data_IF_419347847489
#
_entry.id   IF_419347847489
#
_cell.length_a   1.000
_cell.length_b   1.000
_cell.length_c   1.000
_cell.angle_alpha   90.00
_cell.angle_beta   90.00
_cell.angle_gamma   90.00
#
_symmetry.space_group_name_H-M   'P 1'
#
loop_
_entity.id
_entity.type
_entity.pdbx_description
1 polymer ?
#
# COMPACT_ATOMS: atom_id res chain seq x y z
N UNK A 1 -50.49 13.05 7.52
CA UNK A 1 -49.68 12.01 7.06
C UNK A 1 -48.79 12.32 5.83
N UNK A 2 -48.86 12.33 4.26
CA UNK A 2 -48.27 12.74 3.31
C UNK A 2 -47.61 13.43 3.19
N UNK A 3 -47.37 14.86 3.98
CA UNK A 3 -46.35 15.39 4.04
C UNK A 3 -45.19 15.04 4.83
N UNK A 4 -45.78 14.04 5.75
CA UNK A 4 -44.68 13.59 7.17
C UNK A 4 -43.81 12.48 5.98
N UNK A 5 -44.70 11.71 5.57
CA UNK A 5 -43.62 10.65 4.64
C UNK A 5 -42.85 11.26 3.18
N UNK A 6 -43.07 12.30 2.49
CA UNK A 6 -42.73 13.25 1.79
C UNK A 6 -41.08 13.53 2.61
N UNK A 7 -41.48 14.09 3.73
CA UNK A 7 -40.25 14.69 4.52
C UNK A 7 -39.40 13.88 4.86
N UNK A 8 -40.39 12.73 5.28
CA UNK A 8 -39.22 11.63 5.92
C UNK A 8 -38.54 10.88 4.68
N UNK A 9 -39.03 10.47 3.28
CA UNK A 9 -38.46 9.79 2.04
C UNK A 9 -37.26 10.91 1.56
N UNK A 10 -37.30 12.60 1.58
CA UNK A 10 -36.58 13.23 1.45
C UNK A 10 -35.39 13.53 2.42
N UNK A 11 -35.78 13.13 3.41
CA UNK A 11 -34.52 12.79 4.43
C UNK A 11 -33.74 11.78 4.07
N UNK A 12 -34.49 10.54 4.47
CA UNK A 12 -33.83 9.28 4.06
C UNK A 12 -33.25 8.71 2.57
N UNK A 13 -33.27 10.04 1.56
CA UNK A 13 -32.62 10.29 0.43
C UNK A 13 -31.34 10.97 0.05
N UNK A 14 -31.81 12.20 1.36
CA UNK A 14 -30.76 13.48 0.91
C UNK A 14 -29.68 12.85 2.44
N UNK A 15 -29.79 12.50 3.29
CA UNK A 15 -29.18 12.48 4.27
C UNK A 15 -28.99 10.89 5.01
N UNK A 16 -29.32 10.30 4.80
CA UNK A 16 -29.69 8.37 5.77
C UNK A 16 -28.78 8.11 4.73
N UNK A 17 -29.08 7.99 3.53
CA UNK A 17 -28.91 7.03 2.54
C UNK A 17 -27.02 7.41 1.71
N UNK A 18 -26.29 8.56 1.83
CA UNK A 18 -25.21 9.03 1.83
C UNK A 18 -24.56 8.88 3.18
N UNK A 19 -25.26 8.85 3.84
CA UNK A 19 -24.44 8.84 5.69
C UNK A 19 -23.94 6.98 5.41
N UNK A 20 -24.77 6.63 5.20
CA UNK A 20 -24.56 4.80 4.78
C UNK A 20 -23.03 4.78 4.40
N UNK A 21 -23.14 5.29 3.01
CA UNK A 21 -22.42 5.22 2.03
C UNK A 21 -20.87 5.72 2.77
N UNK A 22 -20.99 6.66 3.52
CA UNK A 22 -19.79 7.09 4.06
C UNK A 22 -18.39 6.00 5.27
N UNK A 23 -19.95 5.51 5.66
CA UNK A 23 -19.53 4.46 6.91
C UNK A 23 -19.09 2.91 6.03
N UNK A 24 -19.56 2.80 4.94
CA UNK A 24 -19.32 1.58 4.33
C UNK A 24 -18.24 1.33 3.90
N UNK A 25 -18.19 3.02 3.32
CA UNK A 25 -16.20 3.38 2.62
C UNK A 25 -15.71 3.22 3.54
N UNK A 26 -15.79 3.97 4.81
CA UNK A 26 -14.89 3.92 5.71
C UNK A 26 -14.37 2.41 6.34
N UNK A 27 -15.32 1.52 6.51
CA UNK A 27 -14.48 0.24 6.79
C UNK A 27 -13.98 -0.37 5.79
N UNK A 28 -14.29 -0.53 4.36
CA UNK A 28 -13.48 -0.85 3.58
C UNK A 28 -11.96 -0.45 3.61
N UNK A 29 -11.91 1.30 3.78
CA UNK A 29 -10.82 1.83 3.93
C UNK A 29 -9.87 1.34 5.04
N UNK A 30 -10.57 1.01 5.94
CA UNK A 30 -9.89 0.51 7.65
C UNK A 30 -9.57 -1.22 7.22
N UNK A 31 -10.01 -1.63 6.53
CA UNK A 31 -9.66 -3.05 6.17
C UNK A 31 -8.41 -3.42 4.91
N UNK A 32 -8.36 -1.71 4.54
CA UNK A 32 -7.33 -1.47 3.43
C UNK A 32 -7.44 -1.49 1.89
N UNK A 33 -8.83 -2.34 2.01
CA UNK A 33 -9.71 -1.70 0.51
C UNK A 33 -9.76 -0.41 0.23
N UNK A 34 -10.21 -0.18 -1.38
CA UNK A 34 -10.61 1.07 -2.05
C UNK A 34 -12.13 0.87 -2.18
N UNK A 35 -12.24 1.79 -1.45
CA UNK A 35 -13.94 2.08 -1.94
C UNK A 35 -14.47 2.46 -2.86
N UNK A 36 -15.65 2.15 -3.19
CA UNK A 36 -15.84 3.16 -4.49
C UNK A 36 -16.12 5.27 -4.29
N UNK A 37 -15.82 5.97 -4.95
CA UNK A 37 -15.97 7.27 -5.11
C UNK A 37 -17.09 7.51 -4.55
N UNK A 38 -17.30 8.13 -3.31
CA UNK A 38 -18.46 8.76 -2.63
C UNK A 38 -18.89 9.84 -3.61
N UNK A 39 -20.36 10.10 -3.90
CA UNK A 39 -20.94 11.72 -4.53
C UNK A 39 -20.40 12.45 -3.80
N UNK A 40 -19.95 13.15 -4.10
CA UNK A 40 -20.00 14.96 -3.41
C UNK A 40 -20.91 15.96 -3.63
N UNK A 41 -22.15 15.36 -3.84
CA UNK A 41 -23.07 15.75 -4.61
C UNK A 41 -24.34 16.19 -2.36
N UNK A 42 -24.84 16.37 -2.65
CA UNK A 42 -26.18 16.92 -1.90
C UNK A 42 -25.66 17.89 -1.11
N UNK A 43 -25.83 17.87 0.37
CA UNK A 43 -26.03 18.71 1.83
C UNK A 43 -24.37 18.61 1.30
N UNK A 44 -24.10 20.30 1.82
CA UNK A 44 -22.77 20.87 1.79
C UNK A 44 -21.55 20.29 2.68
N UNK A 45 -22.26 19.69 4.37
CA UNK A 45 -21.40 19.22 5.17
C UNK A 45 -21.06 17.58 4.56
N UNK A 46 -21.93 16.39 4.17
CA UNK A 46 -21.61 15.57 3.24
C UNK A 46 -21.08 15.39 2.00
N UNK A 47 -21.02 16.61 1.53
CA UNK A 47 -20.35 16.74 0.34
C UNK A 47 -18.93 16.95 0.61
N UNK A 48 -18.81 17.76 0.86
CA UNK A 48 -17.32 17.83 1.79
C UNK A 48 -16.95 17.04 2.21
N UNK A 49 -17.50 16.01 3.39
CA UNK A 49 -16.69 15.02 4.06
C UNK A 49 -16.94 13.90 3.11
N UNK A 50 -17.42 13.67 2.19
CA UNK A 50 -17.04 12.74 0.82
C UNK A 50 -16.04 12.58 -0.01
N UNK A 51 -15.89 14.06 -0.59
CA UNK A 51 -14.44 14.74 -0.58
C UNK A 51 -13.53 14.37 0.06
N UNK A 52 -13.36 14.51 1.33
CA UNK A 52 -12.04 14.07 2.12
C UNK A 52 -11.68 12.91 2.40
N UNK A 53 -13.00 11.92 2.21
CA UNK A 53 -12.86 10.12 2.17
C UNK A 53 -12.32 9.65 0.97
N UNK A 54 -12.59 10.73 0.22
CA UNK A 54 -12.05 9.88 -2.22
C UNK A 54 -10.61 10.42 -1.52
N UNK A 55 -10.14 11.93 -1.13
CA UNK A 55 -9.17 12.07 -0.64
C UNK A 55 -8.33 11.23 -0.03
N UNK A 56 -8.38 10.49 1.00
CA UNK A 56 -7.98 9.95 2.46
C UNK A 56 -7.89 7.94 1.26
N UNK A 57 -8.53 7.49 0.97
CA UNK A 57 -8.68 6.68 -0.35
C UNK A 57 -7.74 6.67 -1.02
N UNK A 58 -6.97 8.08 -2.21
CA UNK A 58 -6.18 7.80 -2.79
C UNK A 58 -4.89 8.06 -1.96
N UNK A 59 -4.73 8.69 -0.74
CA UNK A 59 -3.52 8.92 -0.44
C UNK A 59 -3.09 7.44 0.31
N UNK A 60 -4.18 6.30 1.01
CA UNK A 60 -3.86 5.33 1.07
C UNK A 60 -3.71 3.79 0.02
N UNK A 61 -4.42 4.83 -1.06
CA UNK A 61 -3.47 3.47 -2.30
C UNK A 61 -2.35 4.05 -2.86
N UNK A 62 -1.88 5.04 -2.79
CA UNK A 62 -0.84 5.43 -3.37
C UNK A 62 0.44 5.54 -2.56
N UNK A 63 -0.07 5.74 -0.90
CA UNK A 63 1.22 4.68 0.31
C UNK A 63 1.35 2.72 0.02
N UNK A 64 0.04 2.39 -0.27
CA UNK A 64 0.42 0.70 -0.37
C UNK A 64 0.85 0.56 -2.08
N UNK A 65 0.48 1.57 -2.85
CA UNK A 65 1.26 0.82 -4.18
C UNK A 65 3.07 1.54 -3.97
N UNK A 66 3.50 2.36 -3.31
CA UNK A 66 4.64 2.62 -2.83
C UNK A 66 5.02 1.48 -2.46
N UNK A 67 4.31 0.97 -1.44
CA UNK A 67 5.42 0.28 -0.60
C UNK A 67 5.06 -1.45 -1.43
N UNK A 68 4.23 -1.22 -1.89
CA UNK A 68 4.60 -3.17 -3.35
C UNK A 68 5.94 -2.70 -4.26
N UNK A 69 5.92 -1.59 -4.63
CA UNK A 69 6.43 -1.08 -5.32
C UNK A 69 8.11 -1.53 -4.54
N UNK A 70 8.50 -0.46 -3.35
CA UNK A 70 9.77 -0.50 -3.36
C UNK A 70 9.63 -2.22 -2.47
N UNK A 71 9.35 -2.82 -2.27
CA UNK A 71 9.70 -4.05 -1.85
C UNK A 71 9.82 -5.07 -3.23
N UNK A 72 9.09 -4.96 -4.23
CA UNK A 72 9.17 -5.48 -5.47
C UNK A 72 10.65 -5.30 -5.99
N UNK A 73 11.12 -3.69 -5.67
CA UNK A 73 12.48 -3.35 -5.82
C UNK A 73 13.81 -3.71 -5.36
N UNK A 74 13.61 -3.85 -3.84
CA UNK A 74 14.52 -4.94 -3.49
C UNK A 74 14.74 -6.25 -3.71
N UNK A 75 13.48 -6.99 -3.95
CA UNK A 75 13.69 -8.45 -4.37
C UNK A 75 14.57 -8.41 -5.28
N UNK A 76 14.42 -7.29 -6.10
CA UNK A 76 15.28 -7.67 -7.40
C UNK A 76 16.37 -7.12 -7.61
N UNK A 77 16.62 -6.16 -6.96
CA UNK A 77 18.03 -5.77 -6.39
C UNK A 77 18.54 -6.89 -5.68
N UNK A 78 18.11 -7.73 -4.47
CA UNK A 78 19.44 -8.71 -3.77
C UNK A 78 19.51 -9.67 -4.60
N UNK A 79 18.14 -10.14 -5.81
CA UNK A 79 18.80 -11.21 -6.41
C UNK A 79 19.80 -11.25 -7.30
N UNK A 80 20.81 -10.00 -7.43
CA UNK A 80 21.66 -10.18 -8.04
C UNK A 80 22.93 -10.74 -7.10
N UNK A 81 23.07 -10.32 -5.78
CA UNK A 81 24.25 -10.91 -4.76
C UNK A 81 23.98 -12.12 -4.27
N UNK A 82 22.34 -12.90 -4.34
CA UNK A 82 22.44 -14.16 -4.34
C UNK A 82 22.55 -14.89 -5.17
N UNK A 83 22.68 -14.96 -6.63
CA UNK A 83 23.18 -15.14 -7.84
C UNK A 83 24.59 -15.31 -7.51
N UNK A 84 24.79 -14.07 -7.33
CA UNK A 84 26.99 -14.53 -7.05
C UNK A 84 27.14 -15.12 -5.95
N UNK A 85 26.46 -15.34 -4.92
CA UNK A 85 27.06 -16.00 -3.65
C UNK A 85 26.85 -17.57 -4.38
N UNK A 86 25.77 -17.70 -4.98
CA UNK A 86 25.45 -19.27 -4.97
C UNK A 86 26.45 -19.61 -6.16
N UNK A 87 27.19 -19.04 -7.18
CA UNK A 87 27.76 -19.41 -7.75
C UNK A 87 29.02 -19.72 -7.54
N UNK A 88 29.74 -18.18 -6.25
CA UNK A 88 30.87 -18.24 -5.94
C UNK A 88 30.72 -19.53 -4.21
N UNK A 89 30.15 -20.00 -3.58
CA UNK A 89 29.94 -21.08 -3.37
C UNK A 89 29.65 -22.44 -4.20
N UNK A 90 29.47 -22.88 -5.43
CA UNK A 90 29.91 -23.92 -5.86
C UNK A 90 31.48 -23.90 -6.62
N UNK A 91 32.30 -22.49 -6.86
CA UNK A 91 33.56 -22.11 -7.35
C UNK A 91 33.97 -22.91 -5.58
N UNK A 92 33.79 -22.44 -4.59
CA UNK A 92 35.04 -22.77 -3.54
C UNK A 92 34.63 -24.10 -3.09
N UNK A 93 33.64 -24.92 -3.30
CA UNK A 93 33.33 -26.53 -3.23
C UNK A 93 34.35 -27.33 -3.67
N UNK A 94 34.61 -26.41 -5.78
CA UNK A 94 35.58 -27.42 -6.32
C UNK A 94 36.89 -27.02 -6.11
N UNK A 95 37.32 -25.34 -5.70
CA UNK A 95 38.29 -25.33 -5.43
C UNK A 95 38.41 -23.89 -4.01
N UNK A 96 38.84 -24.29 -2.85
CA UNK A 96 38.39 -23.78 -2.07
C UNK A 96 39.71 -22.62 -2.15
N UNK A 97 39.55 -21.52 -2.23
CA UNK A 97 40.06 -20.27 -2.14
C UNK A 97 39.36 -19.39 -1.15
N UNK A 98 40.83 -18.48 -0.19
CA UNK A 98 40.38 -17.37 0.37
C UNK A 98 39.95 -16.21 -0.07
N UNK A 99 39.92 -16.04 -1.63
CA UNK A 99 39.64 -14.89 -2.04
C UNK A 99 38.53 -15.05 -2.24
N UNK A 100 37.68 -16.13 -2.22
CA UNK A 100 36.04 -16.37 -2.73
C UNK A 100 35.23 -16.32 -1.35
N UNK A 101 36.12 -17.05 -0.26
CA UNK A 101 35.33 -16.13 1.09
C UNK A 101 34.87 -14.51 1.23
N UNK A 102 36.29 -14.03 0.85
CA UNK A 102 35.88 -12.68 0.97
C UNK A 102 34.94 -11.80 -0.16
N UNK A 103 34.88 -13.04 -1.20
CA UNK A 103 33.58 -12.28 -1.85
C UNK A 103 32.47 -12.16 -1.84
N UNK A 104 32.42 -13.79 -1.35
CA UNK A 104 30.96 -13.47 -0.60
C UNK A 104 30.66 -13.31 0.73
N UNK A 105 31.07 -12.60 1.67
CA UNK A 105 31.42 -11.70 2.57
C UNK A 105 31.10 -10.50 2.23
N UNK A 106 31.42 -9.88 1.39
CA UNK A 106 31.36 -8.41 0.32
C UNK A 106 29.53 -8.20 -0.09
N UNK A 107 29.64 -9.64 -0.84
CA UNK A 107 27.54 -9.72 -1.19
C UNK A 107 26.84 -9.76 -0.17
N UNK A 108 27.47 -10.29 1.49
CA UNK A 108 26.16 -10.25 2.16
C UNK A 108 26.22 -8.58 2.71
N UNK A 109 27.67 -7.60 2.98
CA UNK A 109 27.88 -6.52 2.91
C UNK A 109 26.48 -5.46 1.83
N UNK A 110 26.69 -6.37 0.90
CA UNK A 110 26.05 -5.48 -0.33
C UNK A 110 24.35 -5.66 0.04
N UNK A 111 24.08 -7.00 0.05
CA UNK A 111 22.66 -7.21 0.96
C UNK A 111 22.03 -6.64 2.33
N UNK A 112 23.12 -6.36 3.18
CA UNK A 112 22.89 -5.57 3.84
C UNK A 112 22.02 -3.92 3.91
N UNK A 113 23.35 -3.71 3.18
CA UNK A 113 23.58 -2.07 2.94
C UNK A 113 21.88 -1.51 2.26
N UNK A 114 21.32 -2.79 0.90
CA UNK A 114 20.26 -2.88 0.37
C UNK A 114 19.03 -2.80 1.40
N UNK A 115 18.98 -3.83 2.02
CA UNK A 115 18.28 -3.86 3.27
C UNK A 115 18.07 -2.55 4.08
N UNK A 116 19.36 -2.10 4.64
CA UNK A 116 19.55 -0.60 5.43
C UNK A 116 19.09 0.12 4.73
N UNK A 117 19.06 0.90 3.32
CA UNK A 117 18.34 1.57 2.61
C UNK A 117 16.54 1.84 2.30
N UNK A 118 16.15 0.12 2.39
CA UNK A 118 14.84 0.49 2.76
C UNK A 118 14.23 0.67 3.86
N UNK A 119 15.25 0.39 4.98
CA UNK A 119 14.48 0.72 6.17
C UNK A 119 14.54 2.34 6.96
N UNK A 120 15.69 2.64 6.09
CA UNK A 120 16.66 4.30 6.35
C UNK A 120 15.08 5.54 5.43
N UNK A 121 14.02 4.73 4.82
CA UNK A 121 12.88 5.72 4.16
C UNK A 121 11.86 5.78 4.48
#
# INVERSE_FOLDING_TARGET
MALSLLAAAWIALRIVAPLRRLGEAAIVLGRGGTPELLPESGPRELAALSRRINELARQVQDLLEGRTTLLAGLSHDLRTPLARMRLGLEMLARHPEPSLIERLDRDVEEMNRLVGEMLDL
#
